data_IF_921345491630
#
_entry.id   IF_921345491630
#
_cell.length_a   1.000
_cell.length_b   1.000
_cell.length_c   1.000
_cell.angle_alpha   90.00
_cell.angle_beta   90.00
_cell.angle_gamma   90.00
#
_symmetry.space_group_name_H-M   'P 1'
#
loop_
_entity.id
_entity.type
_entity.pdbx_description
1 polymer ?
#
# COMPACT_ATOMS: atom_id res chain seq x y z
N UNK A 1 22.47 -21.01 8.99
CA UNK A 1 23.43 -19.94 8.99
C UNK A 1 22.56 -18.86 8.83
N UNK A 2 22.35 -18.31 7.95
CA UNK A 2 21.10 -16.85 7.12
C UNK A 2 20.85 -16.53 8.71
N UNK A 3 19.80 -17.39 9.39
CA UNK A 3 19.07 -16.83 10.89
C UNK A 3 20.35 -16.18 12.02
N UNK A 4 21.57 -16.81 11.69
CA UNK A 4 22.56 -16.07 12.51
C UNK A 4 23.14 -14.90 12.25
N UNK A 5 23.02 -14.71 10.88
CA UNK A 5 23.35 -13.69 9.75
C UNK A 5 22.22 -12.30 10.25
N UNK A 6 21.27 -12.93 10.73
CA UNK A 6 20.04 -12.00 10.88
C UNK A 6 19.70 -11.38 12.41
N UNK A 7 20.28 -12.46 13.57
CA UNK A 7 20.87 -11.54 14.70
C UNK A 7 22.23 -10.34 14.52
N UNK A 8 23.37 -10.89 13.82
CA UNK A 8 24.10 -10.09 13.82
C UNK A 8 24.10 -9.10 12.84
N UNK A 9 23.39 -8.77 12.43
CA UNK A 9 22.75 -7.54 11.98
C UNK A 9 23.76 -6.61 10.91
N UNK A 10 24.21 -5.47 11.07
CA UNK A 10 25.48 -4.97 10.50
C UNK A 10 26.85 -5.63 10.60
N UNK A 11 27.32 -6.54 11.53
CA UNK A 11 28.38 -7.64 11.93
C UNK A 11 28.31 -8.74 10.90
N UNK A 12 27.26 -8.84 9.92
CA UNK A 12 27.24 -9.75 9.08
C UNK A 12 27.38 -9.44 7.82
N UNK A 13 27.77 -8.08 7.58
CA UNK A 13 28.14 -7.61 6.33
C UNK A 13 29.42 -7.83 5.38
N UNK A 14 30.11 -8.96 6.15
CA UNK A 14 31.47 -9.80 5.24
C UNK A 14 30.34 -11.12 4.48
N UNK A 15 29.18 -11.63 4.90
CA UNK A 15 28.97 -12.64 4.10
C UNK A 15 27.59 -11.96 3.21
N UNK A 16 27.76 -10.76 2.52
CA UNK A 16 26.64 -9.88 1.82
C UNK A 16 26.92 -10.61 0.43
N UNK A 17 28.25 -10.68 0.29
CA UNK A 17 28.36 -11.57 -1.22
C UNK A 17 27.96 -12.88 -1.23
N UNK A 18 28.17 -13.80 -0.26
CA UNK A 18 27.58 -14.91 -0.35
C UNK A 18 26.37 -15.19 -0.17
N UNK A 19 25.47 -14.15 0.59
CA UNK A 19 24.00 -14.56 0.47
C UNK A 19 23.70 -13.87 -0.60
N UNK A 20 24.17 -12.88 -1.82
CA UNK A 20 23.70 -12.81 -2.86
C UNK A 20 23.84 -14.00 -4.03
N UNK A 21 24.59 -14.71 -3.79
CA UNK A 21 24.22 -16.09 -4.11
C UNK A 21 23.17 -16.59 -3.70
N UNK A 22 23.08 -16.99 -2.72
CA UNK A 22 21.74 -17.55 -2.08
C UNK A 22 20.98 -16.92 -2.67
N UNK A 23 20.04 -15.93 -3.07
CA UNK A 23 19.15 -15.43 -3.91
C UNK A 23 18.98 -16.23 -5.11
N UNK A 24 19.89 -16.57 -5.60
CA UNK A 24 19.67 -17.78 -6.43
C UNK A 24 19.83 -19.24 -6.32
N UNK A 25 19.40 -19.81 -5.16
CA UNK A 25 19.39 -20.76 -4.97
C UNK A 25 17.82 -21.54 -5.03
N UNK A 26 17.77 -23.21 -5.35
CA UNK A 26 16.95 -23.59 -5.67
C UNK A 26 15.77 -23.84 -4.68
N UNK A 27 16.16 -23.91 -3.40
CA UNK A 27 15.39 -23.98 -2.34
C UNK A 27 14.77 -22.43 -2.15
N UNK A 28 13.59 -22.18 -1.91
CA UNK A 28 13.01 -20.76 -1.91
C UNK A 28 12.94 -20.40 -0.46
N UNK A 29 13.14 -21.28 0.58
CA UNK A 29 13.23 -20.66 2.14
C UNK A 29 14.58 -20.45 2.15
N UNK A 30 15.76 -20.93 1.52
CA UNK A 30 17.23 -20.45 1.63
C UNK A 30 17.05 -18.85 0.57
N UNK A 31 16.03 -18.67 -0.10
CA UNK A 31 16.32 -17.36 -0.92
C UNK A 31 15.64 -16.62 0.29
N UNK A 32 14.82 -16.86 0.65
CA UNK A 32 13.69 -15.85 1.89
C UNK A 32 14.76 -15.45 2.82
N UNK A 33 15.54 -16.65 3.56
CA UNK A 33 16.28 -16.37 4.77
C UNK A 33 17.53 -15.78 4.02
N UNK A 34 18.20 -15.95 3.01
CA UNK A 34 19.29 -14.60 2.81
C UNK A 34 18.75 -13.49 2.22
N UNK A 35 17.30 -13.06 1.74
CA UNK A 35 16.79 -11.99 1.74
C UNK A 35 16.78 -11.41 3.34
N UNK A 36 16.02 -12.21 4.27
CA UNK A 36 16.08 -11.50 5.40
C UNK A 36 17.16 -11.04 6.14
N UNK A 37 18.15 -11.71 5.63
CA UNK A 37 19.76 -11.78 6.29
C UNK A 37 19.98 -10.23 5.75
N UNK A 38 20.18 -10.44 4.74
CA UNK A 38 20.36 -9.09 3.71
C UNK A 38 19.72 -7.86 3.94
N UNK A 39 18.43 -7.87 4.22
CA UNK A 39 17.61 -6.67 4.89
C UNK A 39 17.87 -6.16 6.52
N UNK A 40 18.54 -7.30 6.76
CA UNK A 40 18.61 -7.08 8.85
C UNK A 40 20.49 -6.67 8.79
N UNK A 41 21.11 -6.72 7.83
CA UNK A 41 21.93 -6.11 7.88
C UNK A 41 22.11 -4.78 6.73
N UNK A 42 20.98 -4.48 6.65
CA UNK A 42 20.71 -2.93 6.46
C UNK A 42 21.57 -2.40 5.22
N UNK A 43 22.48 -1.17 5.69
CA UNK A 43 22.90 -0.47 4.51
C UNK A 43 24.05 -1.07 3.84
N UNK A 44 25.23 -1.69 4.45
CA UNK A 44 25.64 -2.41 3.58
C UNK A 44 25.26 -3.48 2.34
N UNK A 45 24.50 -4.02 2.61
CA UNK A 45 23.90 -5.01 1.54
C UNK A 45 22.66 -4.08 0.76
N UNK A 46 22.69 -2.99 0.51
CA UNK A 46 21.88 -2.17 -0.01
C UNK A 46 22.46 -2.34 -1.77
N UNK A 47 23.79 -3.08 -1.94
CA UNK A 47 24.25 -3.74 -3.33
C UNK A 47 23.14 -4.64 -3.50
N UNK A 48 22.47 -5.80 -3.23
CA UNK A 48 21.92 -6.37 -3.33
C UNK A 48 20.32 -6.34 -3.81
N UNK A 49 20.07 -4.76 -3.89
CA UNK A 49 18.73 -4.58 -4.42
C UNK A 49 18.01 -4.77 -5.61
N UNK A 50 18.74 -4.66 -6.55
CA UNK A 50 18.59 -4.94 -7.97
C UNK A 50 18.13 -6.38 -8.18
N UNK A 51 18.70 -7.34 -7.35
CA UNK A 51 18.52 -8.69 -7.48
C UNK A 51 17.00 -8.89 -6.10
N UNK A 52 16.65 -8.00 -5.52
CA UNK A 52 15.54 -8.55 -4.61
C UNK A 52 14.33 -7.83 -5.07
N UNK A 53 14.59 -6.66 -5.54
CA UNK A 53 13.70 -6.13 -6.37
C UNK A 53 13.68 -7.08 -7.59
N UNK A 54 14.10 -7.62 -8.21
CA UNK A 54 13.90 -8.84 -9.69
C UNK A 54 12.96 -10.04 -9.45
N UNK A 55 13.03 -10.37 -8.13
CA UNK A 55 12.75 -11.48 -7.34
C UNK A 55 11.73 -11.38 -6.78
N UNK A 56 11.10 -9.53 -6.50
CA UNK A 56 9.75 -9.29 -6.38
C UNK A 56 9.46 -9.15 -7.86
N UNK A 57 9.86 -8.79 -8.11
CA UNK A 57 8.90 -8.55 -9.22
C UNK A 57 8.48 -9.73 -10.44
N UNK A 58 8.94 -11.22 -10.35
CA UNK A 58 8.80 -12.35 -11.55
C UNK A 58 7.38 -12.34 -10.68
N UNK A 59 6.81 -13.09 -11.54
CA UNK A 59 5.50 -13.90 -11.42
C UNK A 59 5.68 -15.29 -10.81
N UNK A 60 4.80 -15.81 -9.72
CA UNK A 60 4.32 -16.83 -8.60
C UNK A 60 4.57 -17.97 -10.00
N UNK A 61 5.54 -18.91 -9.10
CA UNK A 61 5.77 -19.84 -9.62
C UNK A 61 4.90 -21.28 -9.73
N UNK A 62 5.13 -21.80 -9.80
CA UNK A 62 3.64 -23.26 -10.20
C UNK A 62 3.67 -23.89 -8.70
N UNK A 63 4.95 -23.97 -8.46
CA UNK A 63 4.76 -24.37 -6.94
C UNK A 63 4.91 -23.58 -5.58
N UNK A 64 4.57 -22.48 -5.96
CA UNK A 64 4.61 -20.97 -4.48
C UNK A 64 3.32 -20.23 -5.49
N UNK A 65 2.15 -20.72 -5.74
CA UNK A 65 0.74 -20.05 -6.70
C UNK A 65 0.55 -18.80 -5.91
N UNK A 66 1.18 -18.82 -4.61
CA UNK A 66 0.46 -17.73 -3.62
C UNK A 66 1.89 -16.20 -3.62
N UNK A 67 2.47 -17.21 -3.76
CA UNK A 67 3.74 -16.11 -4.15
C UNK A 67 4.41 -15.57 -2.62
N UNK A 68 4.34 -17.10 -1.44
CA UNK A 68 5.35 -16.96 -0.34
C UNK A 68 6.62 -16.58 -0.37
N UNK A 69 7.28 -16.64 -1.43
CA UNK A 69 8.57 -15.80 -1.56
C UNK A 69 8.45 -14.83 -2.39
N UNK A 70 7.67 -13.99 -2.94
CA UNK A 70 7.42 -12.79 -3.08
C UNK A 70 7.11 -11.69 -2.01
N UNK A 71 6.01 -12.37 -1.10
CA UNK A 71 5.26 -11.68 0.07
C UNK A 71 6.86 -11.96 1.32
N UNK A 72 7.79 -12.95 1.73
CA UNK A 72 8.45 -12.33 2.68
C UNK A 72 9.76 -11.58 2.05
N UNK A 73 9.94 -12.04 0.80
CA UNK A 73 11.27 -10.79 -0.05
C UNK A 73 11.01 -9.32 0.20
N UNK A 74 9.14 -9.43 -0.58
CA UNK A 74 8.46 -8.10 0.01
C UNK A 74 8.99 -7.37 1.18
N UNK A 75 8.80 -8.16 2.02
CA UNK A 75 8.95 -7.88 3.20
C UNK A 75 10.11 -7.02 3.80
N UNK A 76 10.98 -8.15 3.12
CA UNK A 76 12.33 -7.77 3.87
C UNK A 76 12.87 -6.86 3.04
N UNK A 77 12.50 -6.06 2.08
CA UNK A 77 12.98 -5.25 1.04
C UNK A 77 12.37 -3.78 1.78
N UNK A 78 11.11 -3.97 1.76
CA UNK A 78 9.58 -2.86 1.82
C UNK A 78 9.82 -2.40 3.31
N UNK A 79 9.80 -3.18 4.26
CA UNK A 79 9.64 -2.89 5.59
C UNK A 79 11.31 -2.93 6.64
N UNK A 80 12.07 -3.19 5.86
CA UNK A 80 13.66 -3.41 6.35
C UNK A 80 14.43 -2.92 5.66
N UNK A 81 14.72 -2.86 4.59
CA UNK A 81 16.30 -2.61 4.06
C UNK A 81 15.68 -1.20 3.52
N UNK A 82 14.50 -1.22 2.49
CA UNK A 82 14.02 0.58 2.15
C UNK A 82 13.85 1.35 3.07
N UNK A 83 13.57 0.97 4.39
CA UNK A 83 13.58 2.31 5.31
C UNK A 83 14.60 2.61 5.71
N UNK A 84 15.64 1.52 5.66
CA UNK A 84 17.33 2.31 6.06
C UNK A 84 18.15 2.86 5.25
N UNK A 85 17.70 3.28 4.04
CA UNK A 85 18.13 4.38 3.41
C UNK A 85 18.01 5.58 3.10
N UNK A 86 18.86 6.10 3.16
CA UNK A 86 18.40 8.04 3.74
C UNK A 86 17.37 8.33 2.55
N UNK A 87 18.17 8.24 1.11
CA UNK A 87 17.68 7.99 -0.30
C UNK A 87 17.09 7.42 -1.12
N UNK A 88 16.16 7.26 -2.44
CA UNK A 88 15.72 6.56 -3.05
C UNK A 88 16.55 6.78 -4.73
N UNK A 89 17.35 7.64 -4.66
CA UNK A 89 18.09 8.31 -5.65
C UNK A 89 18.89 6.92 -6.67
N UNK A 90 19.29 6.42 -5.99
CA UNK A 90 20.31 5.33 -6.16
C UNK A 90 19.85 4.11 -6.79
N UNK A 91 18.19 4.10 -6.69
CA UNK A 91 17.56 2.83 -7.02
C UNK A 91 17.06 2.76 -8.19
N UNK A 92 17.44 1.58 -9.00
CA UNK A 92 17.06 1.66 -10.33
C UNK A 92 15.36 2.02 -10.14
N UNK A 93 14.71 3.16 -10.59
CA UNK A 93 13.49 2.98 -10.82
C UNK A 93 12.73 2.05 -11.45
N UNK A 94 13.09 1.41 -12.40
CA UNK A 94 12.24 0.72 -13.39
C UNK A 94 12.22 -0.53 -12.22
N UNK A 95 13.32 -0.74 -11.90
CA UNK A 95 13.21 -2.29 -11.02
C UNK A 95 12.54 -1.73 -10.17
N UNK A 96 12.31 -0.92 -9.16
CA UNK A 96 11.23 -0.68 -8.10
C UNK A 96 9.81 -0.35 -8.54
N UNK A 97 9.77 -0.40 -9.86
CA UNK A 97 8.21 0.14 -10.10
C UNK A 97 7.43 -1.37 -10.43
N UNK A 98 8.53 -1.99 -11.25
CA UNK A 98 7.82 -3.54 -11.50
C UNK A 98 7.87 -4.52 -10.09
N UNK A 99 9.04 -4.01 -9.19
CA UNK A 99 8.54 -4.61 -7.59
C UNK A 99 6.99 -3.84 -6.97
N UNK A 100 6.89 -2.95 -7.06
CA UNK A 100 5.98 -2.19 -6.57
C UNK A 100 4.60 -2.93 -6.93
N UNK A 101 4.72 -2.81 -8.85
CA UNK A 101 3.47 -3.09 -9.57
C UNK A 101 2.94 -4.56 -8.91
N UNK A 102 3.74 -5.59 -9.47
CA UNK A 102 4.32 -7.11 -9.20
C UNK A 102 3.45 -7.34 -7.98
N UNK A 103 4.11 -6.61 -6.66
CA UNK A 103 3.64 -6.98 -5.32
C UNK A 103 2.57 -6.97 -4.66
N UNK A 104 1.77 -5.45 -5.53
CA UNK A 104 0.87 -5.21 -5.31
C UNK A 104 -0.47 -6.15 -5.48
N UNK A 105 -0.25 -7.49 -6.66
CA UNK A 105 -0.94 -8.70 -6.38
C UNK A 105 -0.54 -9.64 -5.72
N UNK A 106 0.31 -9.32 -4.43
CA UNK A 106 0.34 -10.58 -3.90
C UNK A 106 -1.16 -11.13 -3.78
N UNK A 107 -1.37 -11.88 -2.83
CA UNK A 107 -2.55 -12.72 -2.35
C UNK A 107 -2.59 -12.39 -1.01
N UNK A 108 -1.70 -11.85 -0.34
CA UNK A 108 -1.54 -11.57 1.13
C UNK A 108 -1.64 -9.81 1.62
N UNK A 109 -2.90 -9.74 2.25
CA UNK A 109 -2.75 -8.07 2.48
C UNK A 109 -1.75 -7.89 3.10
N UNK A 110 -1.31 -7.97 4.15
CA UNK A 110 0.30 -7.75 5.21
C UNK A 110 1.25 -7.69 3.97
N UNK A 111 1.38 -8.25 3.31
CA UNK A 111 2.46 -7.86 1.86
C UNK A 111 2.00 -6.94 0.88
N UNK A 112 0.94 -6.76 0.93
CA UNK A 112 0.28 -5.43 -0.36
C UNK A 112 0.57 -4.38 0.97
N UNK A 113 0.38 -4.14 1.82
CA UNK A 113 0.15 -3.25 3.12
C UNK A 113 1.50 -2.47 3.03
N UNK A 114 2.73 -3.37 3.17
CA UNK A 114 4.24 -3.27 3.56
C UNK A 114 4.87 -2.47 2.37
N UNK A 115 4.23 -2.53 1.30
CA UNK A 115 4.89 -2.64 -0.18
C UNK A 115 4.48 -1.06 -0.28
N UNK A 116 3.06 -0.72 0.21
CA UNK A 116 2.64 0.16 -0.08
C UNK A 116 3.32 1.82 0.90
N UNK A 117 3.97 1.47 1.86
CA UNK A 117 4.50 2.51 2.63
C UNK A 117 5.43 3.23 2.13
N UNK A 118 5.67 2.68 0.61
CA UNK A 118 6.69 3.43 -0.09
C UNK A 118 6.31 4.35 -0.98
N UNK A 119 5.13 4.55 -1.11
CA UNK A 119 4.52 6.12 -1.71
C UNK A 119 4.84 7.10 -1.10
N UNK A 120 4.77 7.12 0.00
CA UNK A 120 5.35 8.76 1.10
C UNK A 120 6.50 8.98 0.33
N UNK A 121 7.69 8.01 -0.18
CA UNK A 121 8.84 8.61 -0.75
C UNK A 121 8.85 8.65 -2.29
N UNK A 122 7.78 8.30 -2.48
CA UNK A 122 7.83 8.43 -4.47
C UNK A 122 6.91 10.00 -4.79
N UNK A 123 7.94 10.91 -5.48
CA UNK A 123 7.60 11.73 -5.82
C UNK A 123 6.28 11.52 -7.17
N UNK A 124 5.56 11.96 -7.73
CA UNK A 124 4.64 12.59 -8.70
C UNK A 124 5.11 11.45 -10.35
N UNK A 125 5.93 11.60 -10.42
CA UNK A 125 6.49 11.15 -11.41
C UNK A 125 6.64 10.14 -11.52
N UNK A 126 7.35 9.57 -9.97
CA UNK A 126 7.97 8.03 -9.57
C UNK A 126 6.16 7.21 -9.44
N UNK A 127 5.27 8.05 -9.17
CA UNK A 127 4.22 7.04 -8.31
C UNK A 127 3.09 7.33 -9.68
N UNK A 128 3.21 8.48 -10.45
CA UNK A 128 2.38 8.32 -11.56
C UNK A 128 1.96 7.07 -12.57
N UNK A 129 3.03 6.39 -12.81
CA UNK A 129 2.92 5.15 -13.70
C UNK A 129 2.11 3.84 -12.53
N UNK A 130 2.48 3.61 -11.69
CA UNK A 130 1.78 3.30 -10.34
C UNK A 130 0.21 3.52 -10.03
N UNK A 131 -0.11 4.36 -10.50
CA UNK A 131 -2.12 4.87 -10.22
C UNK A 131 -2.55 3.74 -10.73
N UNK A 132 -2.66 3.23 -11.50
CA UNK A 132 -3.48 2.04 -12.20
C UNK A 132 -4.01 1.00 -11.22
N UNK A 133 -2.54 0.61 -11.02
CA UNK A 133 -2.22 -0.91 -10.26
C UNK A 133 -2.78 -0.78 -8.41
N UNK A 134 -2.04 0.48 -8.21
CA UNK A 134 -2.52 1.29 -6.55
C UNK A 134 -4.09 1.12 -6.81
N UNK A 135 -4.56 2.06 -8.07
CA UNK A 135 -6.09 1.95 -7.78
C UNK A 135 -6.67 0.44 -7.68
N UNK A 136 -6.07 -0.64 -8.30
CA UNK A 136 -6.96 -1.93 -8.58
C UNK A 136 -6.82 -2.09 -7.26
N UNK A 137 -5.18 -2.24 -6.14
CA UNK A 137 -5.48 -2.68 -4.75
C UNK A 137 -6.27 -1.87 -3.88
N UNK A 138 -6.78 -0.64 -4.10
CA UNK A 138 -7.64 0.10 -2.90
C UNK A 138 -8.86 -0.81 -3.15
N UNK A 139 -9.61 -1.24 -4.83
CA UNK A 139 -10.88 -1.94 -4.85
C UNK A 139 -10.73 -3.38 -4.76
N UNK A 140 -9.94 -4.01 -4.79
CA UNK A 140 -9.53 -4.95 -4.57
C UNK A 140 -9.14 -5.77 -4.09
N UNK A 141 -9.45 -6.11 -2.68
CA UNK A 141 -8.53 -6.90 -1.56
C UNK A 141 -7.73 -7.94 -1.43
N UNK A 142 -6.96 -8.05 -1.06
CA UNK A 142 -6.12 -9.20 -1.30
C UNK A 142 -7.44 -10.46 -0.77
N UNK A 143 -6.98 -12.23 -1.32
CA UNK A 143 -7.92 -13.09 -0.58
C UNK A 143 -7.36 -13.84 0.46
N UNK A 144 -6.03 -13.42 0.96
CA UNK A 144 -5.42 -13.83 2.40
C UNK A 144 -5.15 -12.77 3.09
N UNK A 145 -5.05 -13.04 4.40
CA UNK A 145 -4.25 -11.99 5.52
C UNK A 145 -5.44 -10.43 5.55
N UNK A 146 -6.56 -10.85 5.50
CA UNK A 146 -7.27 -9.98 5.43
C UNK A 146 -7.69 -9.19 5.76
N UNK A 147 -7.46 -9.23 7.89
CA UNK A 147 -7.06 -8.20 8.75
C UNK A 147 -6.28 -7.45 8.45
N UNK A 148 -5.23 -7.81 7.64
CA UNK A 148 -4.04 -6.68 7.25
C UNK A 148 -4.50 -6.02 5.76
N UNK A 149 -5.71 -6.58 5.61
CA UNK A 149 -5.75 -5.62 3.89
C UNK A 149 -5.84 -4.17 3.83
N UNK A 150 -6.58 -3.96 5.10
CA UNK A 150 -6.61 -2.23 5.43
C UNK A 150 -5.81 -1.20 4.77
N UNK A 151 -4.62 -1.63 5.04
CA UNK A 151 -3.03 -0.06 5.34
C UNK A 151 -2.89 -0.04 3.40
N UNK A 152 -2.66 -1.22 2.40
CA UNK A 152 -2.56 -1.00 1.13
C UNK A 152 -3.74 0.00 0.50
N UNK A 153 -5.02 -0.13 1.34
CA UNK A 153 -6.15 0.48 0.40
C UNK A 153 -6.11 2.17 1.21
N UNK A 154 -6.27 2.42 2.09
CA UNK A 154 -5.80 3.47 2.97
C UNK A 154 -4.58 4.26 2.38
N UNK A 155 -3.51 3.58 2.22
CA UNK A 155 -2.16 4.49 1.82
C UNK A 155 -2.54 4.59 0.23
N UNK A 156 -3.13 3.95 -0.66
CA UNK A 156 -3.57 4.20 -1.74
C UNK A 156 -4.00 5.37 -1.75
N UNK A 157 -5.50 5.10 -1.17
CA UNK A 157 -6.49 6.40 -1.38
C UNK A 157 -5.98 7.98 -0.61
N UNK A 158 -4.48 7.68 0.31
CA UNK A 158 -3.91 9.14 0.74
C UNK A 158 -3.30 9.46 -0.46
N UNK A 159 -2.50 8.54 -1.30
CA UNK A 159 -1.48 8.86 -2.51
C UNK A 159 -2.11 9.39 -3.49
N UNK A 160 -3.82 9.10 -3.88
CA UNK A 160 -4.74 9.33 -4.61
C UNK A 160 -4.97 10.92 -4.58
N UNK A 161 -5.42 11.39 -3.51
CA UNK A 161 -5.59 12.51 -2.75
C UNK A 161 -4.33 13.55 -2.65
N UNK A 162 -3.22 12.97 -2.10
CA UNK A 162 -1.97 14.31 -2.58
C UNK A 162 -2.07 14.46 -3.77
N UNK A 163 -2.15 13.51 -4.57
CA UNK A 163 -1.93 14.36 -6.25
C UNK A 163 -3.38 14.54 -7.09
N UNK A 164 -4.42 14.77 -6.20
CA UNK A 164 -5.57 14.98 -6.60
C UNK A 164 -6.46 14.32 -7.76
N UNK A 165 -6.06 13.14 -7.10
CA UNK A 165 -6.65 11.80 -8.85
C UNK A 165 -8.24 11.98 -8.50
N UNK A 166 -8.92 12.17 -9.37
CA UNK A 166 -10.48 11.87 -9.79
C UNK A 166 -10.76 11.06 -8.95
N UNK A 167 -10.75 9.78 -9.49
CA UNK A 167 -11.40 8.62 -9.13
C UNK A 167 -10.97 8.38 -7.78
N UNK A 168 -10.33 9.00 -6.85
CA UNK A 168 -9.61 8.66 -5.16
C UNK A 168 -11.07 9.07 -4.59
N UNK A 169 -11.75 10.18 -4.69
CA UNK A 169 -12.95 10.82 -3.92
C UNK A 169 -13.85 9.55 -4.14
N UNK A 170 -14.52 8.86 -5.20
CA UNK A 170 -15.51 8.03 -5.27
C UNK A 170 -15.22 6.70 -4.67
N UNK A 171 -13.73 6.18 -4.65
CA UNK A 171 -12.96 5.20 -4.29
C UNK A 171 -12.78 5.20 -2.19
N UNK A 172 -12.62 6.33 -2.28
CA UNK A 172 -12.83 6.87 -0.71
C UNK A 172 -14.40 6.68 -0.29
N UNK A 173 -15.33 7.16 -0.74
CA UNK A 173 -16.73 7.06 -0.45
C UNK A 173 -17.23 5.65 -0.56
N UNK A 174 -16.85 4.80 -0.97
CA UNK A 174 -16.71 3.69 -1.78
C UNK A 174 -16.20 2.78 -0.65
N UNK A 175 -15.03 2.74 -0.32
CA UNK A 175 -14.15 2.24 1.26
C UNK A 175 -14.46 2.50 2.08
N UNK A 176 -14.95 3.57 2.48
CA UNK A 176 -16.03 4.56 3.98
C UNK A 176 -17.10 3.19 4.25
N UNK A 177 -18.11 2.81 3.05
CA UNK A 177 -18.88 2.01 3.15
C UNK A 177 -18.66 0.57 3.65
N UNK A 178 -17.63 0.29 2.80
CA UNK A 178 -17.18 -1.39 2.51
C UNK A 178 -15.80 -2.01 3.26
N UNK A 179 -15.77 -1.18 4.35
CA UNK A 179 -14.31 -1.01 5.16
C UNK A 179 -14.70 -2.55 5.86
N UNK A 180 -13.92 -3.57 6.43
CA UNK A 180 -13.99 -4.37 7.31
C UNK A 180 -13.82 -3.89 9.05
N UNK A 181 -14.46 -4.07 9.41
CA UNK A 181 -15.32 -3.82 11.10
C UNK A 181 -13.91 -3.72 11.76
N UNK A 182 -12.97 -4.49 12.11
CA UNK A 182 -11.65 -4.34 12.75
C UNK A 182 -11.18 -3.21 12.54
N UNK A 183 -10.68 -2.59 13.84
CA UNK A 183 -10.75 -1.22 14.21
C UNK A 183 -11.45 -0.25 13.31
N UNK A 184 -12.15 -0.36 12.55
CA UNK A 184 -12.95 0.81 11.70
C UNK A 184 -13.46 2.05 12.18
N UNK A 185 -13.43 2.46 13.52
CA UNK A 185 -13.85 3.50 14.29
C UNK A 185 -12.28 4.43 14.51
N UNK A 186 -11.42 3.46 14.41
CA UNK A 186 -9.67 4.57 14.30
C UNK A 186 -10.06 4.70 12.71
N UNK A 187 -9.70 3.82 11.33
CA UNK A 187 -9.89 4.24 10.15
C UNK A 187 -11.01 4.68 9.08
N UNK A 188 -11.81 4.79 9.85
CA UNK A 188 -13.12 5.72 9.52
C UNK A 188 -12.73 7.50 9.06
N UNK A 189 -12.41 8.05 10.38
CA UNK A 189 -11.74 9.13 10.36
C UNK A 189 -10.33 9.60 9.29
N UNK A 190 -9.57 8.33 9.29
CA UNK A 190 -8.57 8.49 8.10
C UNK A 190 -8.94 8.90 6.36
N UNK A 191 -10.02 7.94 6.58
CA UNK A 191 -11.04 7.98 4.82
C UNK A 191 -11.74 9.14 4.72
N UNK A 192 -12.77 9.59 5.77
CA UNK A 192 -12.95 11.10 5.89
C UNK A 192 -12.17 11.89 5.54
N UNK A 193 -10.65 12.29 6.16
CA UNK A 193 -9.67 13.08 5.91
C UNK A 193 -9.26 13.32 4.52
N UNK A 194 -9.05 11.89 3.44
CA UNK A 194 -8.68 11.78 2.49
C UNK A 194 -10.06 12.55 1.73
N UNK A 195 -11.29 12.66 1.90
CA UNK A 195 -12.28 12.87 0.86
C UNK A 195 -12.54 14.28 1.33
N UNK A 196 -11.88 14.94 2.00
CA UNK A 196 -11.72 16.70 3.01
C UNK A 196 -10.99 17.37 2.32
N UNK A 197 -9.85 16.73 2.07
CA UNK A 197 -8.53 17.13 1.12
C UNK A 197 -8.93 17.64 -0.53
N UNK A 198 -10.03 16.97 -0.90
CA UNK A 198 -10.36 17.36 -2.13
C UNK A 198 -11.30 18.51 -2.52
N UNK A 199 -11.23 19.26 -1.33
CA UNK A 199 -11.69 20.49 -1.25
C UNK A 199 -13.82 20.39 -1.85
N UNK A 200 -13.97 21.54 -2.01
CA UNK A 200 -14.87 21.83 -2.74
C UNK A 200 -15.36 20.45 -3.94
N UNK A 201 -14.54 19.93 -4.44
CA UNK A 201 -14.99 18.75 -5.45
C UNK A 201 -15.57 17.65 -4.68
N UNK A 202 -15.61 17.28 -3.07
CA UNK A 202 -15.88 15.91 -3.02
C UNK A 202 -17.28 16.50 -2.52
N UNK A 203 -18.21 17.76 -2.47
CA UNK A 203 -19.24 18.13 -2.40
C UNK A 203 -20.02 17.70 -3.54
N UNK A 204 -20.22 17.12 -4.47
CA UNK A 204 -21.11 16.36 -5.10
C UNK A 204 -21.08 14.74 -4.57
N UNK A 205 -20.08 13.93 -3.65
CA UNK A 205 -20.45 13.08 -2.76
C UNK A 205 -21.31 13.22 -1.47
N UNK A 206 -21.52 14.35 -1.17
CA UNK A 206 -22.73 14.70 0.27
C UNK A 206 -23.62 13.18 0.35
N UNK A 207 -24.46 13.47 -0.62
CA UNK A 207 -25.46 12.32 -0.58
C UNK A 207 -25.05 11.14 0.08
N UNK A 208 -24.34 10.26 -0.60
CA UNK A 208 -23.58 8.92 -0.30
C UNK A 208 -23.15 9.18 0.87
N UNK A 209 -22.37 10.08 1.68
CA UNK A 209 -22.13 9.98 2.73
C UNK A 209 -23.13 10.79 3.73
N UNK A 210 -24.43 11.32 3.39
CA UNK A 210 -25.62 10.98 4.30
C UNK A 210 -26.00 9.87 4.20
N UNK A 211 -26.14 9.25 3.43
CA UNK A 211 -26.69 7.55 3.59
C UNK A 211 -25.51 6.57 4.07
N UNK A 212 -23.84 7.47 3.77
CA UNK A 212 -23.19 6.17 4.94
C UNK A 212 -23.00 6.40 6.55
N UNK A 213 -23.59 7.69 6.90
CA UNK A 213 -24.00 7.88 7.80
C UNK A 213 -24.83 7.46 8.74
N UNK A 214 -26.26 7.38 7.76
CA UNK A 214 -27.72 7.02 8.19
C UNK A 214 -27.26 5.19 8.43
N UNK A 215 -26.42 4.49 7.60
CA UNK A 215 -26.10 3.26 7.73
C UNK A 215 -25.29 3.32 9.18
N UNK A 216 -24.43 3.78 9.72
CA UNK A 216 -23.76 3.71 10.75
C UNK A 216 -24.43 4.29 12.32
N UNK A 217 -25.80 5.00 12.25
CA UNK A 217 -26.77 5.24 13.19
C UNK A 217 -27.38 4.14 13.18
N UNK A 218 -27.83 3.35 12.12
CA UNK A 218 -28.74 2.13 12.22
C UNK A 218 -28.09 1.14 13.15
N UNK A 219 -26.66 0.94 13.21
CA UNK A 219 -26.07 0.11 13.87
C UNK A 219 -25.23 -0.73 12.82
N UNK A 220 -24.16 -1.17 12.90
CA UNK A 220 -23.06 -2.43 11.86
C UNK A 220 -23.55 -3.93 12.78
N UNK A 221 -23.27 -5.00 12.04
CA UNK A 221 -23.59 -6.52 12.56
C UNK A 221 -22.04 -6.76 12.84
N UNK A 222 -22.61 -7.56 14.40
CA UNK A 222 -21.08 -7.63 15.30
C UNK A 222 -20.31 -6.60 16.08
N UNK A 223 -20.70 -5.30 15.67
CA UNK A 223 -19.87 -4.01 15.99
C UNK A 223 -20.41 -3.07 17.23
N UNK A 224 -20.01 -2.83 17.95
CA UNK A 224 -20.47 -1.83 19.35
C UNK A 224 -21.15 -0.65 18.58
N UNK A 225 -22.53 -0.81 19.06
CA UNK A 225 -22.93 0.49 18.85
C UNK A 225 -22.91 1.70 19.14
N UNK A 226 -21.96 2.08 20.29
CA UNK A 226 -21.70 3.27 20.19
C UNK A 226 -20.46 3.56 19.79
N UNK A 227 -19.45 2.92 18.77
CA UNK A 227 -18.66 3.13 17.68
C UNK A 227 -19.42 3.46 16.89
N UNK A 228 -20.45 2.88 16.20
CA UNK A 228 -20.91 2.92 15.10
C UNK A 228 -21.61 4.12 14.87
N UNK A 229 -22.09 4.50 16.08
CA UNK A 229 -22.37 6.26 16.14
C UNK A 229 -21.25 7.13 15.93
N UNK A 230 -20.48 7.01 16.84
CA UNK A 230 -18.96 7.69 16.14
C UNK A 230 -18.39 7.59 15.06
N UNK A 231 -18.84 6.57 14.29
CA UNK A 231 -18.38 6.77 12.76
C UNK A 231 -19.48 7.43 12.11
N UNK A 232 -20.80 7.39 12.26
CA UNK A 232 -21.86 8.24 11.93
C UNK A 232 -21.35 9.79 12.09
N UNK A 233 -20.96 9.99 13.01
CA UNK A 233 -21.15 11.78 13.79
C UNK A 233 -19.63 12.01 13.16
N UNK A 234 -18.67 11.46 12.81
CA UNK A 234 -17.06 11.71 12.66
C UNK A 234 -17.68 12.17 10.67
N UNK A 235 -18.63 11.26 10.07
CA UNK A 235 -19.45 11.64 8.65
C UNK A 235 -19.96 13.02 8.50
N UNK A 236 -20.63 12.82 9.20
CA UNK A 236 -21.40 14.49 9.68
C UNK A 236 -20.59 15.65 9.89
N UNK A 237 -19.66 15.35 10.54
CA UNK A 237 -18.58 16.37 10.81
C UNK A 237 -17.75 16.86 9.80
N UNK A 238 -17.88 15.65 8.75
CA UNK A 238 -16.63 16.00 7.12
C UNK A 238 -17.63 16.08 6.39
N UNK A 239 -18.94 15.94 6.73
CA UNK A 239 -20.08 16.78 5.61
C UNK A 239 -20.21 18.14 5.68
N UNK A 240 -19.78 18.46 7.28
CA UNK A 240 -20.28 19.92 7.50
C UNK A 240 -18.64 21.01 6.69
N UNK A 241 -17.47 19.82 6.72
CA UNK A 241 -16.23 20.94 6.33
C UNK A 241 -16.41 20.89 4.40
N UNK A 242 -16.59 19.49 4.10
CA UNK A 242 -16.58 19.64 2.60
C UNK A 242 -18.08 20.73 1.95
N UNK A 243 -19.07 20.52 2.50
CA UNK A 243 -20.05 21.71 2.12
C UNK A 243 -19.76 23.44 2.24
N UNK A 244 -18.75 23.40 3.48
CA UNK A 244 -17.99 25.13 3.38
C UNK A 244 -16.84 24.81 2.98
N UNK A 245 -16.39 23.98 2.41
CA UNK A 245 -15.31 24.22 1.97
C UNK A 245 -15.33 25.00 0.17
N UNK A 246 -14.02 26.15 0.08
CA UNK A 246 -14.42 26.81 -1.38
C UNK A 246 -13.15 26.32 -2.40
N UNK A 247 -11.54 25.58 -1.49
CA UNK A 247 -10.39 25.26 -2.55
C UNK A 247 -11.50 24.28 -3.65
N UNK A 248 -10.87 23.98 -4.64
CA UNK A 248 -11.11 23.31 -5.65
C UNK A 248 -9.57 23.09 -6.45
N UNK A 249 -8.89 22.15 -6.01
CA UNK A 249 -7.64 21.35 -6.22
C UNK A 249 -7.83 21.22 -7.92
N UNK A 250 -7.11 21.57 -8.23
CA UNK A 250 -7.11 21.02 -9.97
C UNK A 250 -6.97 19.14 -9.68
N UNK A 251 -8.26 18.51 -10.42
CA UNK A 251 -7.93 16.88 -10.23
C UNK A 251 -7.43 16.50 -11.58
N UNK A 252 -6.63 15.29 -11.52
CA UNK A 252 -6.19 14.47 -12.33
C UNK A 252 -7.39 13.13 -12.57
N UNK A 253 -7.36 12.91 -14.19
CA UNK A 253 -7.89 11.63 -14.12
C UNK A 253 -6.87 10.53 -13.96
N UNK A 254 -6.96 9.39 -13.68
CA UNK A 254 -6.10 8.27 -12.94
C UNK A 254 -5.21 7.57 -14.56
N UNK A 255 -5.47 8.20 -15.30
CA UNK A 255 -5.24 7.91 -17.21
C UNK A 255 -5.24 9.41 -17.72
N UNK A 256 -4.16 9.92 -18.31
CA UNK A 256 -4.43 11.03 -19.06
C UNK A 256 -5.35 10.07 -20.03
N UNK A 257 -6.11 10.09 -20.07
CA UNK A 257 -7.59 10.30 -21.06
C UNK A 257 -7.18 10.86 -22.32
N UNK A 258 -6.01 10.70 -23.17
CA UNK A 258 -6.16 10.56 -24.34
C UNK A 258 -5.87 9.56 -25.38
N UNK A 259 -6.31 9.48 -26.17
CA UNK A 259 -6.84 8.20 -27.01
C UNK A 259 -5.74 7.42 -27.44
N UNK A 260 -4.78 6.24 -27.19
CA UNK A 260 -4.48 5.79 -28.37
C UNK A 260 -4.70 4.22 -28.15
N UNK A 261 -5.82 3.65 -28.54
CA UNK A 261 -5.77 2.45 -29.52
C UNK A 261 -5.17 2.81 -31.46
N UNK A 262 -4.15 1.41 -31.42
CA UNK A 262 -4.78 0.99 -32.10
C UNK A 262 -5.28 -0.46 -31.97
#
# INVERSE_FOLDING_TARGET
ACHALEQLRGDGAPAVPQLRNLLQHEDLWLRIRAASALAAIGRPAAVALPELLDQIARNPAADDPRGMEQRFVAMAVFSNLLPRLESLTDIDGVRLQAAIARGLQNQDGRARGEISEIYRRLNYDQIQPLLPVVYAAIRTPAPSGEMFADSVRLNGLKILATHHITEGMQAATDYLRTQNPWASEHRTPEILQVLADYGASAQSLIPQLEETAAGFDRGEPDFPRNLSRQKARAVRETIAKIRAAKETPELKPLSGSGDSAP
#
